data_IF_113598939662
#
_entry.id   IF_113598939662
#
_cell.length_a   1.000
_cell.length_b   1.000
_cell.length_c   1.000
_cell.angle_alpha   90.00
_cell.angle_beta   90.00
_cell.angle_gamma   90.00
#
_symmetry.space_group_name_H-M   'P 1'
#
loop_
_entity.id
_entity.type
_entity.pdbx_description
1 polymer ?
#
# COMPACT_ATOMS: atom_id res chain seq x y z
N UNK A 1 -14.95 -14.37 20.95
CA UNK A 1 -13.81 -14.17 19.94
C UNK A 1 -12.79 -13.99 21.20
N UNK A 2 -11.30 -14.24 21.59
CA UNK A 2 -10.57 -14.25 23.00
C UNK A 2 -10.22 -12.96 22.55
N UNK A 3 -9.78 -11.97 23.39
CA UNK A 3 -9.15 -10.76 23.35
C UNK A 3 -7.45 -10.67 22.79
N UNK A 4 -6.93 -11.79 23.20
CA UNK A 4 -5.22 -12.45 23.54
C UNK A 4 -5.61 -12.18 21.38
N UNK A 5 -6.62 -12.74 20.78
CA UNK A 5 -5.75 -13.26 19.45
C UNK A 5 -5.58 -11.43 18.77
N UNK A 6 -5.75 -10.46 19.34
CA UNK A 6 -5.01 -8.84 19.08
C UNK A 6 -3.46 -9.23 19.32
N UNK A 7 -3.27 -9.87 19.97
CA UNK A 7 -1.23 -10.50 20.19
C UNK A 7 -0.89 -10.97 18.44
N UNK A 8 -1.69 -11.69 17.99
CA UNK A 8 -1.03 -12.74 16.58
C UNK A 8 -0.73 -11.81 15.83
N UNK A 9 -0.74 -10.53 15.59
CA UNK A 9 0.15 -9.55 14.65
C UNK A 9 1.70 -9.49 15.16
N UNK A 10 1.51 -9.52 16.82
CA UNK A 10 3.28 -9.15 17.24
C UNK A 10 4.24 -10.55 16.76
N UNK A 11 3.45 -11.69 17.33
CA UNK A 11 4.08 -13.03 16.42
C UNK A 11 4.43 -13.33 14.81
N UNK A 12 3.22 -12.50 14.10
CA UNK A 12 3.37 -13.04 12.71
C UNK A 12 4.40 -12.09 12.18
N UNK A 13 4.14 -10.66 12.58
CA UNK A 13 5.18 -9.54 11.65
C UNK A 13 5.38 -8.77 12.56
N UNK A 14 5.25 -8.51 13.84
CA UNK A 14 5.79 -6.91 14.64
C UNK A 14 4.72 -6.03 14.30
N UNK A 15 3.27 -6.45 13.85
CA UNK A 15 2.66 -5.13 13.51
C UNK A 15 3.02 -4.55 11.73
N UNK A 16 3.93 -5.28 11.22
CA UNK A 16 4.28 -4.60 10.25
C UNK A 16 3.84 -5.18 9.10
N UNK A 17 2.89 -4.10 8.26
CA UNK A 17 1.99 -4.40 7.49
C UNK A 17 2.76 -4.60 5.50
N UNK A 18 3.78 -3.72 5.65
CA UNK A 18 4.93 -4.50 4.59
C UNK A 18 5.82 -5.84 5.13
N UNK A 19 5.62 -6.52 6.07
CA UNK A 19 5.65 -7.80 6.07
C UNK A 19 5.85 -8.22 5.30
N UNK A 20 6.74 -9.32 4.69
CA UNK A 20 6.53 -10.81 4.00
C UNK A 20 7.58 -11.68 4.04
N UNK A 21 7.03 -12.79 3.85
CA UNK A 21 7.36 -14.07 4.46
C UNK A 21 8.53 -14.77 3.21
N UNK A 22 9.02 -15.39 3.35
CA UNK A 22 9.88 -16.12 2.76
C UNK A 22 8.93 -17.34 1.59
N UNK A 23 7.92 -17.67 2.52
CA UNK A 23 6.80 -18.38 2.04
C UNK A 23 5.19 -17.54 0.92
N UNK A 24 6.16 -16.14 0.62
CA UNK A 24 5.11 -15.17 0.03
C UNK A 24 4.02 -14.74 0.99
N UNK A 25 3.97 -15.22 2.24
CA UNK A 25 2.44 -14.75 3.14
C UNK A 25 2.95 -13.54 3.85
N UNK A 26 2.08 -12.36 3.78
CA UNK A 26 2.49 -10.63 3.71
C UNK A 26 1.26 -10.50 4.55
N UNK A 27 1.30 -9.00 5.18
CA UNK A 27 0.90 -7.95 6.05
C UNK A 27 0.91 -8.21 7.39
N UNK A 28 -0.02 -7.80 8.15
CA UNK A 28 0.46 -8.08 9.67
C UNK A 28 -0.04 -9.58 10.00
N UNK A 29 -0.95 -9.84 9.20
CA UNK A 29 -1.45 -11.54 9.65
C UNK A 29 -0.69 -12.24 9.65
N UNK A 30 0.52 -11.94 8.09
CA UNK A 30 0.81 -13.21 7.17
C UNK A 30 0.13 -14.05 6.69
N UNK A 31 -0.51 -13.86 5.61
CA UNK A 31 -1.67 -14.16 4.89
C UNK A 31 -0.94 -14.59 3.67
N UNK A 32 -1.26 -16.06 3.34
CA UNK A 32 -0.52 -16.48 2.20
C UNK A 32 -1.26 -16.25 1.07
N UNK A 33 -1.05 -15.85 0.26
CA UNK A 33 -1.96 -15.02 -1.05
C UNK A 33 -2.76 -16.17 -1.94
N UNK A 34 -2.38 -17.20 -1.73
CA UNK A 34 -3.74 -18.48 -2.23
C UNK A 34 -5.15 -18.45 -1.13
N UNK A 35 -4.78 -18.42 0.15
CA UNK A 35 -5.34 -18.31 1.19
C UNK A 35 -6.35 -17.11 0.85
N UNK A 36 -5.92 -16.18 0.94
CA UNK A 36 -6.04 -15.06 1.31
C UNK A 36 -7.37 -14.65 -0.12
N UNK A 37 -7.21 -15.51 -1.11
CA UNK A 37 -8.41 -15.08 -2.65
C UNK A 37 -9.41 -16.14 -2.11
N UNK A 38 -8.91 -16.84 -1.55
CA UNK A 38 -9.91 -18.27 -0.93
C UNK A 38 -11.07 -17.41 0.04
N UNK A 39 -10.26 -16.67 0.60
CA UNK A 39 -11.37 -15.60 1.58
C UNK A 39 -11.35 -14.40 1.05
N UNK A 40 -11.60 -14.19 -0.52
CA UNK A 40 -12.09 -12.84 -0.87
C UNK A 40 -10.97 -11.74 -0.77
N UNK A 41 -9.71 -11.60 0.18
CA UNK A 41 -8.82 -10.74 -0.19
C UNK A 41 -9.07 -10.32 -2.17
N UNK A 42 -9.43 -9.34 -2.71
CA UNK A 42 -8.71 -8.68 -3.44
C UNK A 42 -7.04 -8.55 -3.80
N UNK A 43 -6.50 -9.25 -4.97
CA UNK A 43 -5.47 -8.91 -5.10
C UNK A 43 -5.05 -8.66 -6.32
N UNK A 44 -4.41 -7.50 -7.20
CA UNK A 44 -4.39 -7.58 -8.42
C UNK A 44 -3.04 -6.52 -9.00
N UNK A 45 -2.61 -5.85 -9.61
CA UNK A 45 -1.80 -5.00 -9.91
C UNK A 45 -1.79 -3.80 -9.00
N UNK A 46 -3.15 -3.33 -8.38
CA UNK A 46 -3.31 -2.01 -8.00
C UNK A 46 -3.39 -1.97 -6.63
N UNK A 47 -3.75 -3.59 -6.21
CA UNK A 47 -4.44 -3.27 -4.27
C UNK A 47 -3.38 -4.76 -4.36
N UNK A 48 -3.60 -4.96 -3.19
CA UNK A 48 -3.36 -6.42 -1.97
C UNK A 48 -3.43 -6.38 -0.71
N UNK A 49 -4.82 -6.44 -0.81
CA UNK A 49 -5.60 -6.96 0.29
C UNK A 49 -5.04 -7.58 1.49
N UNK A 50 -4.05 -8.53 1.52
CA UNK A 50 -3.03 -9.15 2.77
C UNK A 50 -2.53 -7.99 3.34
N UNK A 51 -1.71 -6.67 2.48
CA UNK A 51 -2.02 -5.98 3.16
C UNK A 51 -1.99 -4.48 4.03
N UNK A 52 -3.56 -4.88 3.69
CA UNK A 52 -4.20 -3.63 3.95
C UNK A 52 -5.02 -4.46 5.48
N UNK A 53 -5.28 -3.22 6.40
CA UNK A 53 -5.03 -3.69 7.97
C UNK A 53 -6.64 -3.85 7.93
N UNK A 54 -7.44 -3.29 7.65
CA UNK A 54 -8.67 -3.38 8.20
C UNK A 54 -9.46 -4.98 7.29
N UNK A 55 -9.05 -4.91 5.77
CA UNK A 55 -9.51 -6.30 4.80
C UNK A 55 -8.88 -7.72 5.41
N UNK A 56 -7.04 -7.33 5.75
CA UNK A 56 -7.17 -8.65 6.29
C UNK A 56 -7.34 -8.87 7.72
N UNK A 57 -7.87 -7.91 8.28
CA UNK A 57 -8.23 -8.11 9.70
C UNK A 57 -9.46 -8.97 9.76
N UNK A 58 -10.41 -8.61 8.82
CA UNK A 58 -11.69 -9.48 8.80
C UNK A 58 -11.61 -10.76 8.32
N UNK A 59 -10.77 -11.07 7.57
CA UNK A 59 -10.15 -12.22 7.25
C UNK A 59 -9.56 -13.08 7.87
N UNK A 60 -8.63 -12.76 8.40
CA UNK A 60 -8.09 -13.14 9.96
C UNK A 60 -8.55 -13.87 10.73
N UNK A 61 -9.73 -12.53 11.37
CA UNK A 61 -10.72 -13.64 12.38
C UNK A 61 -11.72 -14.35 11.39
N UNK A 62 -12.21 -13.84 10.24
CA UNK A 62 -13.01 -14.98 9.87
C UNK A 62 -12.42 -16.44 9.59
N UNK A 63 -11.35 -16.09 9.46
CA UNK A 63 -10.24 -17.89 9.24
C UNK A 63 -10.26 -18.13 10.62
N UNK A 64 -9.92 -17.37 11.39
CA UNK A 64 -9.65 -17.97 13.38
C UNK A 64 -11.08 -18.58 13.90
N UNK A 65 -12.60 -18.33 13.37
CA UNK A 65 -13.76 -18.11 13.85
C UNK A 65 -14.42 -19.50 12.56
N UNK A 66 -13.45 -19.67 11.76
CA UNK A 66 -14.10 -21.10 10.91
C UNK A 66 -13.26 -22.01 11.84
N UNK A 67 -11.96 -21.66 12.16
CA UNK A 67 -10.93 -22.66 12.68
C UNK A 67 -11.25 -23.23 14.07
N UNK A 68 -11.53 -22.22 14.92
CA UNK A 68 -12.48 -22.35 15.98
C UNK A 68 -14.09 -23.78 16.26
N UNK A 69 -14.74 -23.26 14.90
CA UNK A 69 -15.67 -24.12 15.00
C UNK A 69 -15.34 -25.04 14.64
N UNK A 70 -14.36 -25.62 13.63
CA UNK A 70 -13.69 -26.79 13.87
C UNK A 70 -12.85 -27.30 14.53
N UNK A 71 -12.19 -27.09 15.51
CA UNK A 71 -11.88 -27.58 16.70
C UNK A 71 -12.63 -27.43 17.71
N UNK A 72 -13.90 -27.47 18.07
CA UNK A 72 -14.62 -27.81 19.12
C UNK A 72 -14.65 -26.57 20.05
N UNK A 73 -14.21 -25.86 19.67
CA UNK A 73 -14.08 -24.36 20.37
C UNK A 73 -12.22 -24.11 21.11
N UNK A 74 -12.05 -25.35 21.06
CA UNK A 74 -10.52 -25.21 21.22
C UNK A 74 -9.35 -24.17 20.54
N UNK A 75 -9.01 -23.56 21.34
CA UNK A 75 -8.05 -22.17 21.13
C UNK A 75 -6.93 -22.30 20.58
N UNK A 76 -6.18 -23.43 21.88
CA UNK A 76 -5.01 -23.84 21.07
C UNK A 76 -4.64 -24.33 19.96
N UNK A 77 -5.43 -25.57 19.81
CA UNK A 77 -5.57 -26.58 18.32
C UNK A 77 -5.86 -25.44 17.35
N UNK A 78 -6.82 -24.39 17.75
CA UNK A 78 -7.29 -23.05 16.28
C UNK A 78 -6.12 -22.09 16.31
N UNK A 79 -5.42 -21.78 17.06
CA UNK A 79 -3.89 -20.97 16.83
C UNK A 79 -2.99 -22.05 15.68
N UNK A 80 -2.89 -22.99 16.26
CA UNK A 80 -1.69 -24.25 16.18
C UNK A 80 -2.50 -24.38 14.35
N UNK A 81 -3.42 -24.64 14.15
CA UNK A 81 -3.61 -24.73 12.76
C UNK A 81 -3.84 -23.16 12.27
N UNK A 82 -4.00 -22.23 12.48
CA UNK A 82 -3.74 -20.69 12.00
C UNK A 82 -2.33 -20.67 11.47
N UNK A 83 -1.08 -21.11 12.22
CA UNK A 83 -0.29 -21.11 12.00
C UNK A 83 0.45 -22.14 10.76
N UNK A 84 0.13 -23.38 11.24
CA UNK A 84 0.88 -24.77 10.66
C UNK A 84 -0.02 -25.57 9.60
N UNK A 85 -1.25 -24.93 9.81
CA UNK A 85 -2.48 -24.96 8.63
C UNK A 85 -2.96 -26.68 9.07
N UNK A 86 -4.95 -26.33 8.67
CA UNK A 86 -5.67 -27.48 9.90
C UNK A 86 -5.78 -28.60 9.19
N UNK A 87 -5.31 -28.99 8.33
CA UNK A 87 -4.82 -30.37 7.87
C UNK A 87 -3.97 -31.23 8.45
N UNK A 88 -3.30 -30.77 8.89
CA UNK A 88 -1.67 -30.97 9.84
C UNK A 88 -2.31 -31.57 11.00
N UNK A 89 -2.84 -30.51 11.67
CA UNK A 89 -3.16 -30.70 12.94
C UNK A 89 -4.68 -32.01 13.08
N UNK A 90 -5.08 -31.52 11.97
CA UNK A 90 -6.32 -32.90 12.21
C UNK A 90 -5.78 -34.36 11.61
N UNK A 91 -4.32 -34.35 10.98
CA UNK A 91 -4.09 -35.97 11.20
C UNK A 91 -3.07 -35.54 12.04
N UNK A 92 -2.50 -35.53 13.21
CA UNK A 92 -2.21 -35.39 14.31
C UNK A 92 -3.09 -36.05 14.51
N UNK A 93 -4.35 -35.00 15.61
CA UNK A 93 -5.61 -35.28 15.99
C UNK A 93 -5.72 -36.64 15.70
N UNK A 94 -6.14 -37.11 14.50
CA UNK A 94 -6.38 -38.61 14.07
C UNK A 94 -5.27 -39.39 14.56
N UNK A 95 -4.03 -38.88 14.71
CA UNK A 95 -3.01 -40.27 14.83
C UNK A 95 -2.78 -40.26 16.56
N UNK A 96 -3.47 -39.47 17.19
CA UNK A 96 -3.45 -39.83 18.81
C UNK A 96 -4.42 -40.62 18.92
N UNK A 97 -5.76 -40.40 18.50
CA UNK A 97 -7.10 -40.86 18.79
C UNK A 97 -6.91 -42.58 18.25
N UNK A 98 -6.15 -42.57 17.09
CA UNK A 98 -5.86 -44.36 16.79
C UNK A 98 -4.98 -44.82 17.80
N UNK A 99 -4.75 -44.40 18.24
CA UNK A 99 -3.10 -44.61 19.25
C UNK A 99 -3.98 -44.44 20.96
N UNK A 100 -5.11 -44.33 21.14
CA UNK A 100 -5.75 -44.23 22.44
C UNK A 100 -5.12 -42.69 23.31
N UNK A 101 -4.33 -41.85 22.84
CA UNK A 101 -3.69 -40.37 23.21
C UNK A 101 -4.48 -39.41 23.26
N UNK A 102 -4.09 -38.54 24.28
CA UNK A 102 -4.92 -37.12 24.59
C UNK A 102 -4.86 -36.63 23.01
N UNK A 103 -5.97 -35.80 22.74
CA UNK A 103 -5.88 -34.94 21.23
C UNK A 103 -5.68 -33.54 21.53
N UNK A 104 -5.40 -32.67 23.08
CA UNK A 104 -5.10 -31.49 23.06
C UNK A 104 -3.62 -30.98 22.61
N UNK A 105 -3.50 -30.05 22.00
CA UNK A 105 -2.02 -29.27 21.51
C UNK A 105 -1.07 -29.56 22.13
N UNK A 106 -0.82 -29.60 23.47
CA UNK A 106 0.37 -30.42 23.81
C UNK A 106 0.83 -31.81 24.11
N UNK A 107 -0.01 -32.67 23.16
CA UNK A 107 0.24 -34.17 22.96
C UNK A 107 0.53 -34.12 21.46
N UNK A 108 -0.03 -33.64 20.71
CA UNK A 108 -0.17 -33.48 19.55
C UNK A 108 1.25 -33.35 18.57
N UNK A 109 2.19 -34.40 17.84
CA UNK A 109 2.68 -34.48 17.10
C UNK A 109 3.19 -33.22 15.93
N UNK A 110 3.25 -32.22 15.93
CA UNK A 110 3.28 -30.87 15.54
C UNK A 110 4.72 -30.40 15.22
N UNK A 111 4.92 -29.53 14.04
CA UNK A 111 6.16 -29.14 13.85
C UNK A 111 6.94 -28.60 15.24
N UNK A 112 8.75 -27.89 15.24
CA UNK A 112 8.79 -27.49 16.37
C UNK A 112 8.27 -26.12 16.01
N UNK A 113 8.30 -25.27 14.99
CA UNK A 113 7.43 -23.63 15.11
C UNK A 113 6.33 -23.37 15.52
N UNK A 114 5.28 -24.76 15.38
CA UNK A 114 4.01 -24.51 15.83
C UNK A 114 3.97 -24.96 16.78
N UNK A 115 4.98 -25.77 17.96
CA UNK A 115 5.31 -26.35 19.11
C UNK A 115 5.17 -24.82 20.13
N UNK A 116 6.06 -24.09 19.42
CA UNK A 116 6.62 -23.12 19.52
C UNK A 116 5.71 -21.71 19.73
N UNK A 117 5.04 -21.81 19.07
CA UNK A 117 4.23 -20.33 18.60
C UNK A 117 2.64 -20.50 19.25
N UNK A 118 2.31 -21.39 19.78
CA UNK A 118 1.39 -21.40 20.96
C UNK A 118 1.90 -20.79 22.19
N UNK A 119 3.03 -21.70 22.46
CA UNK A 119 3.54 -20.65 23.78
C UNK A 119 4.09 -20.00 23.85
N UNK A 120 4.63 -19.19 23.22
CA UNK A 120 5.07 -17.47 23.16
C UNK A 120 3.51 -16.47 22.56
N UNK A 121 2.12 -16.95 22.48
CA UNK A 121 1.29 -16.14 22.00
C UNK A 121 0.84 -16.06 23.81
N UNK A 122 0.55 -17.53 24.33
CA UNK A 122 0.00 -17.65 26.30
C UNK A 122 1.15 -16.31 26.99
N UNK A 123 2.86 -16.90 26.31
CA UNK A 123 3.79 -15.91 27.35
C UNK A 123 3.64 -14.70 26.78
N UNK A 124 3.02 -13.96 26.02
CA UNK A 124 3.14 -12.83 25.73
C UNK A 124 1.85 -12.10 26.51
N UNK A 125 0.76 -13.02 26.16
CA UNK A 125 -1.04 -12.86 26.68
C UNK A 125 -0.32 -13.02 28.17
N UNK A 126 0.30 -13.82 29.13
CA UNK A 126 0.85 -13.46 30.55
C UNK A 126 1.38 -12.14 31.15
N UNK A 127 2.43 -12.08 30.16
CA UNK A 127 3.18 -10.75 30.41
C UNK A 127 2.50 -9.50 30.19
N UNK A 128 1.64 -9.51 29.64
CA UNK A 128 0.38 -8.32 29.62
C UNK A 128 -0.20 -8.03 30.51
N UNK A 129 -0.88 -9.44 30.48
CA UNK A 129 -2.09 -9.00 31.64
C UNK A 129 -1.39 -9.30 33.13
N UNK A 130 -0.36 -9.40 33.25
CA UNK A 130 0.53 -9.14 34.30
C UNK A 130 1.86 -8.40 34.19
N UNK A 131 1.64 -7.46 33.36
CA UNK A 131 2.77 -6.43 32.95
C UNK A 131 3.60 -5.82 34.29
N UNK A 132 3.09 -5.30 35.46
CA UNK A 132 2.98 -5.57 36.70
C UNK A 132 3.97 -6.21 37.38
N UNK A 133 3.73 -7.23 37.54
CA UNK A 133 4.27 -8.27 38.40
C UNK A 133 5.75 -8.07 37.73
N UNK A 134 5.76 -8.22 36.46
CA UNK A 134 7.07 -8.61 35.44
C UNK A 134 7.60 -7.38 35.05
N UNK A 135 7.58 -6.05 35.85
CA UNK A 135 7.90 -4.70 35.80
C UNK A 135 7.68 -4.20 34.25
N UNK A 136 6.91 -4.78 33.66
CA UNK A 136 6.77 -4.22 31.74
C UNK A 136 5.99 -2.77 32.12
N UNK A 137 6.38 -1.70 31.76
CA UNK A 137 5.95 -0.52 31.44
C UNK A 137 5.14 -0.49 29.92
N UNK A 138 3.80 -1.06 30.26
CA UNK A 138 2.96 -0.41 29.10
C UNK A 138 2.96 1.19 28.32
N UNK A 139 3.08 1.18 26.87
CA UNK A 139 2.74 2.46 26.52
C UNK A 139 1.21 2.77 26.59
N UNK A 140 1.22 4.07 26.85
CA UNK A 140 -0.25 5.01 27.03
C UNK A 140 -0.77 5.04 25.97
N UNK A 141 -2.14 4.49 25.87
CA UNK A 141 -2.92 4.79 23.92
C UNK A 141 -2.79 6.11 23.56
N UNK A 142 -2.59 6.02 22.48
CA UNK A 142 -3.07 7.78 22.30
C UNK A 142 -4.19 7.01 21.14
N UNK A 143 -5.78 7.56 21.50
CA UNK A 143 -6.57 7.78 20.61
C UNK A 143 -6.95 8.49 19.56
N UNK A 144 -6.44 9.45 19.57
CA UNK A 144 -6.05 10.45 18.35
C UNK A 144 -5.23 10.02 16.91
N UNK A 145 -4.32 8.69 17.37
CA UNK A 145 -4.01 7.84 16.34
C UNK A 145 -4.27 7.13 15.85
N UNK A 146 -5.54 6.82 16.74
CA UNK A 146 -6.70 5.59 15.83
C UNK A 146 -6.82 5.64 14.70
N UNK A 147 -6.64 4.65 13.84
CA UNK A 147 -7.02 5.21 12.31
C UNK A 147 -8.14 4.93 12.38
N UNK A 148 -9.17 5.30 11.58
CA UNK A 148 -10.53 5.69 10.66
C UNK A 148 -10.08 5.30 8.91
N UNK A 149 -11.42 4.71 8.70
CA UNK A 149 -11.74 4.24 7.34
C UNK A 149 -12.66 5.54 7.10
N UNK A 150 -12.11 6.17 5.74
CA UNK A 150 -13.08 7.13 5.31
C UNK A 150 -13.71 6.74 3.44
N UNK A 151 -14.34 6.51 3.38
CA UNK A 151 -14.74 6.06 2.05
C UNK A 151 -14.70 7.61 1.04
N UNK A 152 -13.94 7.14 0.08
CA UNK A 152 -13.49 8.39 -1.12
C UNK A 152 -14.61 7.83 -2.40
N UNK A 153 -15.62 7.29 -2.43
CA UNK A 153 -16.52 6.52 -4.03
C UNK A 153 -15.80 6.46 -5.11
N UNK A 154 -14.47 6.64 -5.33
CA UNK A 154 -13.98 6.63 -6.74
C UNK A 154 -12.52 6.63 -6.53
N UNK A 155 -12.17 6.48 -8.01
CA UNK A 155 -10.74 6.03 -7.40
C UNK A 155 -9.82 7.50 -7.39
N UNK A 156 -8.80 7.58 -6.39
CA UNK A 156 -8.18 8.69 -6.05
C UNK A 156 -6.98 8.46 -5.74
N UNK A 157 -5.79 9.43 -6.21
CA UNK A 157 -4.24 9.24 -6.19
C UNK A 157 -4.14 9.54 -4.76
N UNK A 158 -3.63 8.86 -4.17
CA UNK A 158 -2.76 8.40 -2.47
C UNK A 158 -2.23 10.06 -2.28
N UNK A 159 -2.02 10.90 -3.40
CA UNK A 159 -1.69 12.59 -3.20
C UNK A 159 -2.45 13.21 -2.80
N UNK A 160 -3.15 13.28 -3.50
CA UNK A 160 -4.56 13.86 -3.49
C UNK A 160 -5.59 13.67 -2.59
N UNK A 161 -5.42 12.84 -2.27
CA UNK A 161 -6.18 12.04 -0.37
C UNK A 161 -5.10 12.81 0.49
N UNK A 162 -3.41 12.35 0.62
CA UNK A 162 -2.78 13.10 1.75
C UNK A 162 -2.80 14.44 1.66
N UNK A 163 -3.15 15.32 0.61
CA UNK A 163 -3.22 16.60 0.88
C UNK A 163 -4.59 17.02 1.11
N UNK A 164 -5.88 16.51 1.12
CA UNK A 164 -7.27 16.70 1.75
C UNK A 164 -7.09 16.26 2.85
N UNK A 165 -6.39 15.13 3.06
CA UNK A 165 -6.32 14.67 4.65
C UNK A 165 -5.84 15.74 5.42
N UNK A 166 -5.13 16.30 5.05
CA UNK A 166 -3.48 17.04 5.51
C UNK A 166 -2.42 16.36 6.33
N UNK A 167 -1.65 15.73 5.41
CA UNK A 167 -0.69 14.97 5.93
C UNK A 167 -0.14 14.78 4.95
N UNK A 168 1.79 13.91 5.44
CA UNK A 168 2.01 14.05 4.11
C UNK A 168 1.83 12.29 3.65
N UNK A 169 2.37 12.05 2.17
CA UNK A 169 1.85 11.10 1.36
C UNK A 169 2.31 9.60 1.86
N UNK A 170 4.19 10.07 2.15
CA UNK A 170 4.46 8.34 3.05
C UNK A 170 3.58 7.86 4.09
N UNK A 171 3.36 9.06 5.31
CA UNK A 171 2.50 8.69 6.22
C UNK A 171 0.68 7.64 5.63
N UNK A 172 0.35 8.65 5.03
CA UNK A 172 -0.58 8.10 4.05
C UNK A 172 -0.40 6.76 3.63
N UNK A 173 0.33 6.44 2.85
CA UNK A 173 0.88 5.25 2.53
C UNK A 173 1.37 4.23 3.33
N UNK A 174 1.51 4.94 4.27
CA UNK A 174 1.93 3.60 5.75
C UNK A 174 0.44 3.12 6.32
N UNK A 175 -0.36 4.00 6.49
CA UNK A 175 -2.19 3.40 6.98
C UNK A 175 -2.52 2.81 5.83
N UNK A 176 -2.21 2.96 4.54
CA UNK A 176 -2.83 2.27 3.14
C UNK A 176 -2.09 1.44 2.32
N UNK A 177 -1.00 0.72 2.85
CA UNK A 177 -0.14 -0.10 2.50
C UNK A 177 -0.78 -1.59 1.37
N UNK A 178 -1.75 -1.43 1.28
CA UNK A 178 -2.91 -2.37 0.46
C UNK A 178 -2.80 -2.07 -1.14
N UNK A 179 -2.39 -0.56 -1.01
CA UNK A 179 -2.22 0.11 -2.64
C UNK A 179 -0.90 0.09 -3.02
N UNK A 180 -1.12 -0.27 -4.35
CA UNK A 180 0.61 -0.95 -4.65
C UNK A 180 1.02 0.50 -5.54
N UNK A 181 0.20 1.11 -6.07
CA UNK A 181 0.49 2.37 -7.50
C UNK A 181 0.59 3.67 -7.27
N UNK A 182 0.41 4.12 -5.80
CA UNK A 182 0.35 5.61 -5.44
C UNK A 182 -0.99 5.81 -5.60
N UNK A 183 -2.08 5.12 -6.04
CA UNK A 183 -3.67 5.53 -5.92
C UNK A 183 -4.68 4.32 -5.71
N UNK A 184 -5.91 4.50 -5.05
CA UNK A 184 -6.55 3.22 -4.71
C UNK A 184 -7.25 2.59 -6.35
N UNK A 185 -7.63 1.43 -6.17
CA UNK A 185 -7.60 0.37 -7.48
C UNK A 185 -8.51 1.18 -8.26
N UNK A 186 -9.02 0.91 -9.68
CA UNK A 186 -9.75 1.27 -10.25
C UNK A 186 -11.43 0.89 -9.75
N UNK A 187 -11.62 -0.38 -9.49
CA UNK A 187 -12.87 -1.28 -9.49
C UNK A 187 -13.09 -1.46 -7.85
N UNK A 188 -11.74 -0.64 -6.91
CA UNK A 188 -12.03 -0.79 -5.84
C UNK A 188 -11.51 -1.79 -5.20
N UNK A 189 -11.13 -1.53 -3.38
CA UNK A 189 -11.61 -0.50 -2.81
C UNK A 189 -11.29 1.04 -2.88
N UNK A 190 -12.18 1.35 -2.72
CA UNK A 190 -12.13 3.14 -2.28
C UNK A 190 -12.67 3.49 -1.66
N UNK A 191 -11.64 3.51 -0.03
CA UNK A 191 -11.60 4.23 1.08
C UNK A 191 -10.27 4.50 1.15
N UNK A 192 -9.60 5.11 2.50
CA UNK A 192 -9.12 5.96 2.89
C UNK A 192 -8.34 5.48 4.34
N UNK A 193 -7.43 4.96 4.84
CA UNK A 193 -7.42 4.86 6.39
C UNK A 193 -6.39 5.79 6.26
N UNK A 194 -6.86 6.59 7.90
CA UNK A 194 -6.23 8.00 8.04
C UNK A 194 -6.78 8.10 9.55
N UNK A 195 -5.86 9.02 10.29
CA UNK A 195 -6.18 8.78 11.68
C UNK A 195 -7.30 9.66 12.00
N UNK A 196 -8.14 9.39 13.26
CA UNK A 196 -9.23 10.22 13.43
C UNK A 196 -9.35 11.73 13.78
N UNK A 197 -8.45 12.62 13.71
CA UNK A 197 -8.13 13.83 13.63
C UNK A 197 -8.33 14.15 12.13
N UNK A 198 -7.90 13.27 11.21
CA UNK A 198 -8.01 14.01 10.13
C UNK A 198 -9.13 13.76 9.14
N UNK A 199 -10.17 12.86 9.46
CA UNK A 199 -10.95 12.15 9.09
C UNK A 199 -11.81 14.02 8.88
N UNK A 200 -12.18 14.49 9.52
CA UNK A 200 -13.38 15.95 9.29
C UNK A 200 -12.68 16.54 8.04
N UNK A 201 -11.04 16.64 7.81
CA UNK A 201 -10.33 17.56 6.90
C UNK A 201 -10.87 16.84 5.97
N UNK A 202 -10.19 15.56 5.40
CA UNK A 202 -10.51 14.81 4.36
C UNK A 202 -12.26 14.60 4.01
N UNK A 203 -12.93 14.52 4.52
CA UNK A 203 -14.51 14.54 4.10
C UNK A 203 -14.91 15.59 3.73
N UNK A 204 -15.04 17.02 4.48
CA UNK A 204 -15.20 17.92 4.14
C UNK A 204 -14.08 18.47 2.71
N UNK A 205 -12.77 18.03 2.70
CA UNK A 205 -12.43 18.39 0.86
C UNK A 205 -13.27 17.46 -0.10
N UNK A 206 -13.65 16.08 0.50
CA UNK A 206 -14.40 15.03 -0.54
C UNK A 206 -15.70 15.80 -0.82
N UNK A 207 -16.24 16.54 0.22
CA UNK A 207 -17.71 17.13 -0.32
C UNK A 207 -17.48 18.55 -1.07
N UNK A 208 -16.38 19.71 -0.56
CA UNK A 208 -16.48 20.66 -1.58
C UNK A 208 -16.25 20.73 -2.81
N UNK A 209 -16.05 19.33 -3.40
CA UNK A 209 -15.82 19.31 -5.31
C UNK A 209 -14.64 19.32 -5.50
N UNK A 210 -13.39 19.59 -4.38
CA UNK A 210 -12.10 19.58 -4.55
C UNK A 210 -11.63 18.17 -5.11
N UNK A 211 -12.39 16.86 -5.57
CA UNK A 211 -12.18 15.95 -5.95
C UNK A 211 -12.29 16.35 -7.99
N UNK A 212 -11.02 17.14 -8.32
CA UNK A 212 -10.70 16.97 -9.46
C UNK A 212 -10.90 14.94 -9.48
N UNK A 213 -11.91 15.26 -10.20
CA UNK A 213 -11.97 13.51 -10.72
C UNK A 213 -11.11 13.26 -11.51
N UNK A 214 -10.50 11.96 -11.33
CA UNK A 214 -9.51 11.53 -12.32
C UNK A 214 -10.14 10.92 -13.05
N UNK A 215 -10.48 11.91 -14.11
CA UNK A 215 -10.73 11.48 -15.51
C UNK A 215 -10.09 10.14 -15.77
N UNK A 216 -9.72 9.60 -16.69
CA UNK A 216 -9.51 8.24 -17.24
C UNK A 216 -9.12 9.48 -18.74
N UNK A 217 -8.51 10.41 -18.31
CA UNK A 217 -8.35 11.13 -19.94
C UNK A 217 -6.49 11.23 -19.26
N UNK A 218 -5.85 10.41 -19.73
CA UNK A 218 -5.36 9.93 -20.83
C UNK A 218 -4.44 8.73 -21.17
N UNK A 219 -5.10 7.51 -19.83
CA UNK A 219 -4.42 5.63 -19.68
C UNK A 219 -5.28 4.63 -20.40
N UNK A 220 -5.77 5.40 -21.29
CA UNK A 220 -6.68 4.64 -22.19
C UNK A 220 -6.72 4.92 -23.64
N UNK A 221 -5.65 5.06 -24.53
CA UNK A 221 -4.75 5.20 -25.57
C UNK A 221 -3.13 4.63 -25.76
N UNK A 222 -2.63 3.51 -25.39
CA UNK A 222 -1.31 3.62 -25.38
C UNK A 222 -0.93 2.24 -25.11
N UNK A 223 -2.04 1.75 -25.22
CA UNK A 223 -1.98 -0.20 -25.19
C UNK A 223 -1.92 -0.82 -26.78
N UNK A 224 -1.71 0.21 -27.66
CA UNK A 224 -1.59 -0.79 -29.18
C UNK A 224 -0.28 -0.17 -30.01
N UNK A 225 0.63 -0.79 -30.69
CA UNK A 225 1.83 -0.49 -31.00
C UNK A 225 1.67 1.23 -32.58
N UNK A 226 1.06 1.88 -31.89
CA UNK A 226 1.43 2.98 -32.72
C UNK A 226 2.74 4.21 -32.71
N UNK A 227 3.61 4.27 -33.54
CA UNK A 227 4.27 5.47 -33.23
C UNK A 227 3.81 6.48 -33.34
N UNK A 228 4.78 7.62 -32.99
CA UNK A 228 4.22 9.06 -32.81
C UNK A 228 4.84 9.67 -33.91
N UNK A 229 4.56 10.47 -34.29
CA UNK A 229 4.47 11.58 -35.68
C UNK A 229 5.29 13.02 -35.08
N UNK A 230 6.33 13.07 -35.49
CA UNK A 230 6.92 14.50 -35.16
C UNK A 230 6.34 15.83 -35.45
N UNK A 231 6.44 16.46 -34.98
CA UNK A 231 5.37 17.68 -35.58
C UNK A 231 6.41 18.86 -35.01
N UNK A 232 6.26 19.96 -36.20
CA UNK A 232 6.75 21.08 -35.95
C UNK A 232 7.36 21.75 -34.38
N UNK A 233 8.18 21.78 -34.03
CA UNK A 233 8.40 22.44 -32.53
C UNK A 233 8.16 21.25 -31.62
N UNK A 234 8.38 20.51 -31.98
CA UNK A 234 8.71 18.85 -31.00
C UNK A 234 9.71 18.88 -30.43
N UNK A 235 10.70 18.24 -29.58
CA UNK A 235 11.68 18.42 -28.95
C UNK A 235 11.55 16.44 -29.27
N UNK A 236 12.76 15.62 -28.67
CA UNK A 236 13.34 14.24 -28.12
C UNK A 236 13.00 14.00 -26.84
N UNK A 237 13.37 15.11 -25.80
CA UNK A 237 12.94 15.37 -24.69
C UNK A 237 11.39 15.52 -24.52
N UNK A 238 10.61 16.54 -25.06
CA UNK A 238 9.39 16.73 -24.78
C UNK A 238 8.39 15.25 -25.00
N UNK A 239 8.96 14.79 -26.70
CA UNK A 239 8.02 13.41 -26.78
C UNK A 239 8.37 12.69 -26.05
N UNK A 240 9.75 12.02 -25.82
CA UNK A 240 9.55 11.15 -24.56
C UNK A 240 9.05 10.89 -23.55
N UNK A 241 8.78 12.40 -22.34
CA UNK A 241 8.19 12.74 -21.63
C UNK A 241 6.64 12.39 -21.93
N UNK A 242 6.30 12.77 -23.15
CA UNK A 242 4.70 12.72 -23.40
C UNK A 242 4.66 11.13 -23.74
N UNK A 243 5.52 10.46 -24.35
CA UNK A 243 5.31 8.47 -24.21
C UNK A 243 5.66 7.88 -22.93
N UNK A 244 5.79 8.41 -21.90
CA UNK A 244 6.68 8.00 -20.49
C UNK A 244 7.49 7.27 -20.48
N UNK A 245 9.04 7.48 -21.69
CA UNK A 245 9.70 6.70 -22.07
C UNK A 245 11.06 7.63 -21.86
N UNK A 246 12.49 7.19 -21.89
CA UNK A 246 13.68 7.89 -21.52
C UNK A 246 14.04 8.11 -22.70
N UNK A 247 14.70 9.31 -23.11
CA UNK A 247 15.26 9.45 -24.55
C UNK A 247 16.31 8.74 -24.92
N UNK A 248 17.17 7.67 -24.14
CA UNK A 248 17.94 7.34 -24.49
C UNK A 248 17.18 5.73 -25.24
N UNK A 249 15.94 5.45 -24.04
CA UNK A 249 15.50 4.12 -24.96
C UNK A 249 14.82 4.25 -26.32
N UNK A 250 14.28 5.82 -26.38
CA UNK A 250 13.35 6.70 -27.37
C UNK A 250 14.49 6.11 -28.55
N UNK A 251 15.80 6.81 -28.27
CA UNK A 251 16.87 6.95 -29.04
C UNK A 251 17.28 5.29 -29.97
N UNK A 252 17.10 4.67 -29.12
CA UNK A 252 18.00 3.22 -29.08
C UNK A 252 16.81 2.57 -30.42
N UNK A 253 15.22 2.66 -29.73
CA UNK A 253 14.24 1.65 -30.45
C UNK A 253 13.93 2.31 -31.87
N UNK A 254 14.65 3.64 -32.15
CA UNK A 254 14.40 4.11 -33.28
C UNK A 254 15.93 4.48 -34.30
N UNK A 255 17.23 4.17 -33.49
CA UNK A 255 18.37 4.43 -33.79
C UNK A 255 19.17 4.98 -34.19
N UNK A 256 18.59 6.26 -32.99
CA UNK A 256 19.07 7.83 -33.27
C UNK A 256 20.31 8.41 -32.44
N UNK A 257 21.53 8.46 -33.19
CA UNK A 257 22.78 8.82 -32.23
C UNK A 257 22.51 9.93 -31.83
N UNK A 258 21.64 11.44 -32.21
CA UNK A 258 21.61 12.53 -31.61
C UNK A 258 20.00 12.69 -30.95
N UNK A 259 19.78 14.13 -30.95
CA UNK A 259 18.71 14.65 -30.34
C UNK A 259 17.84 15.05 -31.54
N UNK A 260 18.67 14.97 -33.15
CA UNK A 260 18.02 15.60 -34.02
C UNK A 260 16.41 14.82 -34.23
N UNK A 261 15.36 15.66 -34.38
CA UNK A 261 14.09 14.82 -35.04
C UNK A 261 13.68 15.76 -36.27
N UNK A 262 12.92 15.37 -37.09
CA UNK A 262 12.34 16.17 -37.92
C UNK A 262 10.91 15.95 -38.14
N UNK A 263 10.48 17.68 -38.17
CA UNK A 263 8.51 17.24 -38.11
C UNK A 263 8.76 16.04 -39.61
N UNK A 264 7.20 15.35 -39.15
CA UNK A 264 6.90 14.24 -40.01
C UNK A 264 7.70 13.08 -39.90
N UNK A 265 8.52 13.02 -39.26
CA UNK A 265 9.47 11.45 -38.82
C UNK A 265 8.56 10.86 -38.16
N UNK A 266 8.36 9.51 -38.03
CA UNK A 266 7.81 8.51 -36.66
C UNK A 266 8.66 7.98 -36.17
N UNK A 267 8.09 7.94 -34.52
CA UNK A 267 9.22 7.39 -33.41
C UNK A 267 8.28 6.40 -33.57
N UNK A 268 9.26 4.47 -33.20
CA UNK A 268 8.37 3.78 -32.66
C UNK A 268 8.95 3.68 -31.38
N UNK A 269 7.92 2.77 -30.17
CA UNK A 269 8.22 2.19 -29.11
C UNK A 269 8.83 1.12 -29.17
N UNK A 270 9.88 0.35 -28.73
CA UNK A 270 10.37 -0.96 -28.31
C UNK A 270 9.70 -1.80 -27.42
N UNK A 271 9.35 -2.56 -26.98
CA UNK A 271 8.52 -3.97 -26.31
C UNK A 271 9.51 -3.90 -25.12
N UNK A 272 10.74 -3.41 -25.32
CA UNK A 272 11.74 -3.60 -24.58
C UNK A 272 12.39 -1.81 -23.64
N UNK A 273 11.69 -1.04 -23.65
CA UNK A 273 11.54 -0.14 -22.88
C UNK A 273 11.18 0.07 -21.94
N UNK A 274 9.77 -1.01 -21.38
CA UNK A 274 9.24 -0.40 -20.20
C UNK A 274 10.23 -0.93 -18.90
N UNK A 275 11.63 -1.38 -19.26
CA UNK A 275 11.87 -1.92 -17.88
C UNK A 275 12.75 -0.81 -17.18
N UNK A 276 13.43 0.45 -17.56
CA UNK A 276 14.20 1.00 -17.19
C UNK A 276 14.11 3.21 -17.16
N UNK A 277 12.95 3.09 -16.38
CA UNK A 277 12.17 4.52 -15.77
C UNK A 277 11.40 4.35 -14.74
N UNK A 278 12.45 4.11 -13.75
CA UNK A 278 10.87 4.29 -12.64
C UNK A 278 10.03 5.63 -12.19
N UNK A 279 9.52 6.32 -12.86
CA UNK A 279 8.99 6.97 -12.82
C UNK A 279 7.33 6.70 -11.64
N UNK A 280 7.63 5.97 -10.98
CA UNK A 280 6.71 5.77 -9.73
C UNK A 280 6.56 7.03 -9.02
N UNK A 281 7.31 8.32 -8.79
CA UNK A 281 7.61 9.08 -7.86
C UNK A 281 6.64 10.50 -8.61
N UNK A 282 6.56 10.14 -9.90
CA UNK A 282 6.12 11.99 -10.08
C UNK A 282 4.29 12.12 -9.97
N UNK A 283 3.79 13.55 -9.58
CA UNK A 283 3.10 13.83 -9.16
C UNK A 283 2.44 15.45 -9.59
N UNK A 284 1.25 15.12 -10.58
CA UNK A 284 0.63 16.21 -11.10
C UNK A 284 -0.15 16.88 -9.87
N UNK A 285 0.14 18.29 -9.34
CA UNK A 285 -0.37 19.19 -7.87
C UNK A 285 -1.17 20.07 -8.64
N UNK A 286 -2.60 20.60 -8.59
CA UNK A 286 -3.69 21.92 -8.74
C UNK A 286 -3.15 22.58 -7.80
N UNK A 287 -2.91 23.58 -8.36
CA UNK A 287 -2.49 24.58 -7.02
C UNK A 287 -3.95 25.33 -6.90
N UNK A 288 -3.93 25.23 -5.74
CA UNK A 288 -5.20 26.30 -4.68
C UNK A 288 -5.05 27.30 -4.53
N UNK A 289 -6.36 28.11 -4.49
CA UNK A 289 -6.63 29.19 -3.56
C UNK A 289 -6.04 29.81 -2.55
N UNK A 290 -4.77 30.43 -2.10
CA UNK A 290 -3.74 30.62 -1.11
C UNK A 290 -2.84 29.83 -1.27
N UNK A 291 -2.43 28.54 -2.32
CA UNK A 291 -1.11 27.87 -2.30
C UNK A 291 0.23 29.15 -2.65
N UNK A 292 1.32 29.26 -1.92
CA UNK A 292 2.56 28.96 -2.67
C UNK A 292 3.65 28.00 -3.24
N UNK A 293 4.13 28.51 -4.30
CA UNK A 293 5.45 27.16 -4.89
C UNK A 293 6.23 26.79 -3.50
N UNK A 294 6.62 27.98 -2.64
CA UNK A 294 6.85 27.02 -1.39
C UNK A 294 6.55 26.71 -0.48
N UNK A 295 5.03 26.69 -0.18
CA UNK A 295 4.05 25.90 0.75
C UNK A 295 3.89 24.13 -0.13
N UNK A 296 3.79 24.81 -1.31
CA UNK A 296 3.53 23.44 -1.90
C UNK A 296 5.11 22.31 -1.48
N UNK A 297 6.33 23.50 -2.35
CA UNK A 297 7.36 22.53 -2.02
C UNK A 297 7.44 21.83 -0.66
N UNK A 298 7.13 22.76 0.29
CA UNK A 298 7.64 21.93 1.88
C UNK A 298 6.58 21.26 1.88
N UNK A 299 5.24 21.24 1.44
CA UNK A 299 3.96 20.65 2.23
C UNK A 299 4.83 18.74 1.39
N UNK A 300 5.53 18.71 0.15
CA UNK A 300 5.72 17.49 -0.84
C UNK A 300 7.10 17.33 -0.65
N UNK A 301 7.62 17.82 0.04
CA UNK A 301 9.04 17.60 0.70
C UNK A 301 9.84 17.85 -0.20
N UNK A 302 10.06 18.80 -1.36
CA UNK A 302 10.51 18.92 -2.50
C UNK A 302 11.29 20.28 -2.30
N UNK A 303 12.03 20.67 -3.07
CA UNK A 303 12.99 21.82 -3.14
C UNK A 303 12.25 23.14 -4.27
N UNK A 304 11.90 23.93 -3.77
CA UNK A 304 11.25 24.95 -4.70
C UNK A 304 12.18 25.12 -6.24
N UNK A 305 13.19 25.19 -6.13
CA UNK A 305 14.04 25.34 -7.02
C UNK A 305 13.97 23.94 -8.27
N UNK A 306 13.92 22.95 -7.27
CA UNK A 306 13.51 21.56 -8.67
C UNK A 306 12.22 21.87 -9.33
N UNK A 307 11.15 22.05 -8.43
CA UNK A 307 9.59 22.47 -8.88
C UNK A 307 9.62 22.91 -9.75
N UNK A 308 10.12 24.21 -9.62
CA UNK A 308 10.30 25.49 -11.03
C UNK A 308 11.22 25.02 -12.05
N UNK A 309 11.90 23.58 -12.17
CA UNK A 309 13.25 23.01 -13.08
C UNK A 309 11.74 22.16 -13.64
N UNK A 310 10.96 21.00 -13.06
CA UNK A 310 10.10 20.37 -13.29
C UNK A 310 9.07 21.10 -13.94
N UNK A 311 8.58 22.37 -13.67
CA UNK A 311 7.91 23.03 -14.45
C UNK A 311 7.78 24.23 -14.95
N UNK A 312 8.70 23.86 -15.91
CA UNK A 312 9.72 24.94 -16.81
C UNK A 312 8.62 25.51 -17.39
N UNK A 313 7.54 25.85 -17.64
CA UNK A 313 6.69 27.22 -18.32
C UNK A 313 6.80 27.97 -16.78
N UNK A 314 7.63 28.15 -15.74
CA UNK A 314 6.74 29.07 -14.85
C UNK A 314 8.42 29.79 -14.82
N UNK A 315 8.07 31.18 -14.96
CA UNK A 315 9.63 31.98 -15.61
C UNK A 315 10.04 32.10 -13.49
N UNK A 316 8.81 32.03 -12.99
CA UNK A 316 8.80 33.05 -10.99
C UNK A 316 8.17 32.36 -10.25
N UNK A 317 8.64 32.32 -9.17
CA UNK A 317 7.73 31.63 -8.21
C UNK A 317 6.52 32.19 -8.22
N UNK A 318 6.25 33.26 -8.38
CA UNK A 318 5.04 34.19 -8.47
C UNK A 318 3.94 33.78 -9.44
N UNK A 319 4.20 32.68 -10.23
CA UNK A 319 3.53 32.69 -11.58
C UNK A 319 2.29 31.95 -11.65
N UNK A 320 2.58 31.28 -10.45
CA UNK A 320 1.78 30.41 -9.86
C UNK A 320 0.23 30.67 -9.50
N UNK A 321 -0.81 30.35 -10.50
CA UNK A 321 -2.24 30.78 -10.37
C UNK A 321 -3.12 29.42 -9.63
N UNK A 322 -4.38 29.78 -8.40
CA UNK A 322 -4.91 28.76 -8.64
C UNK A 322 -5.73 28.45 -9.52
N UNK A 323 -5.62 26.98 -9.92
CA UNK A 323 -5.52 26.27 -11.37
C UNK A 323 -4.97 25.21 -12.21
N UNK A 324 -3.32 26.00 -11.82
CA UNK A 324 -2.32 25.70 -12.55
C UNK A 324 -1.84 23.89 -11.98
N UNK A 325 -1.39 23.72 -13.20
CA UNK A 325 -0.94 21.65 -12.97
C UNK A 325 0.32 21.82 -12.40
N UNK A 326 0.99 21.37 -11.70
CA UNK A 326 2.14 21.28 -11.42
C UNK A 326 3.41 20.18 -11.39
N UNK A 327 3.90 19.83 -11.93
CA UNK A 327 4.43 18.13 -11.79
C UNK A 327 5.93 18.76 -10.74
N UNK A 328 5.30 17.52 -9.70
CA UNK A 328 6.13 17.79 -8.72
C UNK A 328 6.90 15.99 -8.70
N UNK A 329 7.99 15.58 -8.66
CA UNK A 329 8.81 14.79 -8.00
C UNK A 329 9.46 14.60 -6.65
N UNK A 330 8.03 13.23 -5.98
CA UNK A 330 8.74 13.26 -4.64
C UNK A 330 9.56 12.01 -4.30
N UNK A 331 10.59 12.19 -3.32
CA UNK A 331 11.75 11.39 -3.15
C UNK A 331 10.71 10.56 -1.90
N UNK A 332 11.08 8.75 -2.20
CA UNK A 332 10.20 8.15 -1.13
C UNK A 332 10.96 7.84 0.35
N UNK A 333 12.11 8.65 0.19
CA UNK A 333 12.77 8.76 1.62
C UNK A 333 13.12 9.99 2.42
N UNK A 334 11.88 9.57 3.12
CA UNK A 334 11.65 10.38 4.06
C UNK A 334 11.62 9.41 5.72
N UNK A 335 12.41 8.74 6.67
CA UNK A 335 12.08 7.48 7.68
C UNK A 335 11.09 7.79 8.49
N UNK A 336 10.54 6.48 9.17
CA UNK A 336 9.36 6.62 10.28
C UNK A 336 9.69 7.10 11.20
N UNK A 337 10.52 7.78 11.61
CA UNK A 337 11.14 8.46 12.90
C UNK A 337 11.68 9.88 12.71
N UNK A 338 11.10 10.88 12.87
CA UNK A 338 10.39 12.46 13.42
C UNK A 338 9.10 13.03 13.57
#
# INVERSE_FOLDING_TARGET
>A
MPMELVLLPIVESAFDPRATSSANAAGIWQIVASTGRNYGLKQNQYYDGRRDVVASTRVALDMMQRLNTMFDGDWLLTIAAYNSGEGRVLKAIKQNKARGKPTDFWHLSLPRETTVYVPKMLALSELLKHNKRYGIKLPTPNESRALARVEVGQQIQLTQAAEMAGMSLTKLKSFNTGYKGGATAPNGPHYIMVPKSNVARLRNSLASGDIAAVQPTQLAKASASGGYKVRRGDTLSGIAAKLGVSVSTLKQDNNLRGADIRPGQTLTIGSNGTRLADNGNSITYRVRKGDSLDSIARHHGVNIKDVMRWNSVLDSAKDIQPGDNLTLFVNNNATPDT
#
